data_IF_092207878300
#
_entry.id   IF_092207878300
#
_cell.length_a   1.000
_cell.length_b   1.000
_cell.length_c   1.000
_cell.angle_alpha   90.00
_cell.angle_beta   90.00
_cell.angle_gamma   90.00
#
_symmetry.space_group_name_H-M   'P 1'
#
loop_
_entity.id
_entity.type
_entity.pdbx_description
1 polymer ?
#
# COMPACT_ATOMS: atom_id res chain seq x y z
N UNK A 1 31.05 4.10 -5.74
CA UNK A 1 30.33 4.13 -4.56
C UNK A 1 29.28 3.34 -4.94
N UNK A 2 28.91 3.02 -6.15
CA UNK A 2 28.27 2.21 -6.72
C UNK A 2 27.88 0.76 -5.88
N UNK A 3 28.94 0.10 -6.43
CA UNK A 3 29.67 -1.24 -6.13
C UNK A 3 29.05 -1.61 -4.13
N UNK A 4 29.24 -0.69 -3.71
CA UNK A 4 29.58 -1.11 -2.47
C UNK A 4 27.90 -0.83 -1.82
N UNK A 5 27.24 -0.25 -2.40
CA UNK A 5 25.68 -0.22 -2.39
C UNK A 5 25.22 -1.17 -3.20
N UNK A 6 25.20 -1.73 -4.01
CA UNK A 6 24.58 -2.87 -4.75
C UNK A 6 24.84 -4.17 -3.94
N UNK A 7 26.40 -4.12 -3.17
CA UNK A 7 26.48 -5.21 -2.64
C UNK A 7 25.83 -5.99 -1.35
N UNK A 8 25.55 -4.42 -0.67
CA UNK A 8 24.55 -4.38 0.68
C UNK A 8 23.02 -4.42 0.47
N UNK A 9 22.90 -4.38 -1.34
CA UNK A 9 21.54 -4.91 -1.14
C UNK A 9 21.04 -6.00 -1.83
N UNK A 10 21.87 -6.82 -2.64
CA UNK A 10 21.74 -8.34 -2.85
C UNK A 10 21.24 -9.56 -1.89
N UNK A 11 21.47 -9.18 -0.68
CA UNK A 11 20.60 -10.17 0.49
C UNK A 11 19.58 -9.53 0.58
N UNK A 12 18.92 -8.29 0.21
CA UNK A 12 17.95 -7.79 0.84
C UNK A 12 16.67 -8.29 -0.58
N UNK A 13 17.55 -8.59 -1.33
CA UNK A 13 16.93 -8.77 -2.91
C UNK A 13 16.23 -10.12 -3.12
N UNK A 14 17.56 -10.52 -2.41
CA UNK A 14 17.74 -12.37 -2.35
C UNK A 14 16.36 -12.59 -1.08
N UNK A 15 16.35 -11.85 -0.08
CA UNK A 15 15.31 -11.79 0.69
C UNK A 15 13.29 -12.06 0.07
N UNK A 16 13.61 -11.14 -0.38
CA UNK A 16 12.74 -10.43 -1.01
C UNK A 16 12.19 -11.62 -2.34
N UNK A 17 12.90 -11.94 -3.26
CA UNK A 17 12.71 -12.98 -4.07
C UNK A 17 12.32 -14.49 -3.44
N UNK A 18 12.97 -15.02 -1.98
CA UNK A 18 12.41 -16.13 -1.36
C UNK A 18 11.11 -15.43 -0.98
N UNK A 19 10.73 -14.66 -0.66
CA UNK A 19 9.62 -14.58 0.19
C UNK A 19 8.45 -14.41 -0.87
N UNK A 20 8.44 -14.14 -2.09
CA UNK A 20 7.92 -13.93 -3.67
C UNK A 20 7.77 -15.57 -3.93
N UNK A 21 8.78 -16.42 -3.51
CA UNK A 21 8.70 -17.89 -4.23
C UNK A 21 7.80 -18.87 -3.27
N UNK A 22 7.96 -18.34 -1.79
CA UNK A 22 7.58 -18.25 -0.52
C UNK A 22 5.77 -18.39 -0.79
N UNK A 23 5.32 -17.41 -1.47
CA UNK A 23 3.99 -16.82 -1.59
C UNK A 23 3.80 -17.84 -2.77
N UNK A 24 4.50 -17.87 -3.60
CA UNK A 24 3.68 -19.03 -4.65
C UNK A 24 3.51 -20.63 -4.00
N UNK A 25 4.34 -20.72 -3.68
CA UNK A 25 3.78 -21.93 -3.05
C UNK A 25 3.25 -22.48 -2.23
N UNK A 26 2.66 -21.31 -1.21
CA UNK A 26 1.78 -21.48 0.16
C UNK A 26 0.58 -20.97 -0.34
N UNK A 27 0.54 -19.89 -0.94
CA UNK A 27 -0.38 -18.98 -1.24
C UNK A 27 -0.43 -18.25 -2.59
N UNK A 28 -0.66 -19.67 -3.92
CA UNK A 28 -0.48 -19.14 -5.33
C UNK A 28 -1.21 -17.70 -5.72
N UNK A 29 -2.40 -17.39 -5.23
CA UNK A 29 -2.83 -16.42 -5.50
C UNK A 29 -2.70 -14.94 -5.28
N UNK A 30 -1.74 -15.06 -3.77
CA UNK A 30 -1.42 -14.07 -3.42
C UNK A 30 0.57 -13.88 -4.38
N UNK A 31 0.65 -14.69 -4.26
CA UNK A 31 1.95 -15.02 -5.05
C UNK A 31 1.97 -14.48 -6.48
N UNK A 32 0.62 -14.97 -7.45
CA UNK A 32 0.67 -14.47 -8.40
C UNK A 32 0.42 -13.02 -8.69
N UNK A 33 -0.12 -12.36 -7.87
CA UNK A 33 -0.47 -10.89 -7.37
C UNK A 33 0.83 -10.25 -7.05
N UNK A 34 1.39 -10.61 -6.16
CA UNK A 34 3.04 -10.31 -6.04
C UNK A 34 4.02 -10.08 -7.04
N UNK A 35 3.84 -11.26 -7.98
CA UNK A 35 4.83 -11.46 -9.18
C UNK A 35 4.82 -9.97 -10.56
N UNK A 36 3.85 -9.29 -10.49
CA UNK A 36 3.61 -8.59 -11.04
C UNK A 36 3.57 -7.19 -10.65
N UNK A 37 3.82 -6.85 -9.66
CA UNK A 37 5.41 -5.57 -8.96
C UNK A 37 6.62 -5.58 -9.11
N UNK A 38 6.90 -5.10 -10.09
CA UNK A 38 8.41 -4.57 -9.94
C UNK A 38 9.16 -3.98 -8.47
N UNK A 39 10.11 -4.99 -7.65
CA UNK A 39 10.76 -4.36 -6.98
C UNK A 39 11.33 -2.95 -7.12
N UNK A 40 11.32 -2.01 -6.29
CA UNK A 40 12.08 -1.16 -6.34
C UNK A 40 12.80 -0.53 -5.13
N UNK A 41 13.76 -0.25 -5.33
CA UNK A 41 14.33 0.52 -3.70
C UNK A 41 14.03 2.46 -3.38
N UNK A 42 13.06 2.42 -2.63
CA UNK A 42 12.29 3.66 -2.27
C UNK A 42 13.45 4.85 -1.83
N UNK A 43 13.02 5.79 -2.37
CA UNK A 43 13.69 7.41 -2.19
C UNK A 43 13.73 7.28 -0.58
N UNK A 44 14.30 8.58 0.04
CA UNK A 44 14.18 9.01 1.35
C UNK A 44 12.62 9.72 2.24
N UNK A 45 11.55 9.61 0.75
CA UNK A 45 10.44 9.45 1.38
C UNK A 45 9.29 7.87 2.39
N UNK A 46 10.54 6.73 1.54
CA UNK A 46 10.01 5.43 2.12
C UNK A 46 10.77 4.75 3.19
N UNK A 47 10.03 4.87 4.37
CA UNK A 47 10.43 4.62 5.76
C UNK A 47 10.49 3.98 5.71
N UNK A 48 9.23 2.76 5.14
CA UNK A 48 9.14 1.36 5.16
C UNK A 48 8.93 0.55 3.54
N UNK A 49 7.53 0.71 2.91
CA UNK A 49 7.50 0.10 1.84
C UNK A 49 6.38 1.31 1.33
N UNK A 50 6.22 0.70 0.07
CA UNK A 50 4.85 1.73 -0.50
C UNK A 50 4.97 0.96 -1.69
N UNK A 51 3.52 1.69 -2.32
CA UNK A 51 3.39 1.28 -3.91
C UNK A 51 2.32 2.62 -4.68
N UNK A 52 2.57 2.44 -5.91
CA UNK A 52 2.09 3.46 -6.76
C UNK A 52 1.20 2.77 -7.53
N UNK A 53 0.57 1.67 -7.10
CA UNK A 53 0.10 0.50 -7.91
C UNK A 53 0.52 -0.16 -9.39
N UNK A 54 1.86 0.05 -9.38
CA UNK A 54 2.54 -0.45 -10.74
C UNK A 54 3.78 -0.83 -10.09
N UNK A 55 4.45 -0.60 -8.59
CA UNK A 55 5.90 -1.20 -8.29
C UNK A 55 5.73 -1.08 -6.95
N UNK A 56 6.44 -1.69 -6.15
CA UNK A 56 6.77 -2.27 -4.89
C UNK A 56 7.74 -1.56 -4.65
N UNK A 57 7.82 -0.68 -4.06
CA UNK A 57 8.77 0.68 -3.03
C UNK A 57 9.25 0.05 -1.77
N UNK A 58 10.56 -0.17 -1.43
CA UNK A 58 11.16 -0.88 0.28
C UNK A 58 12.19 0.10 0.52
N UNK A 59 12.20 0.17 1.99
CA UNK A 59 13.16 0.75 2.69
C UNK A 59 14.00 -0.21 2.71
N UNK A 60 15.51 -1.08 2.37
CA UNK A 60 16.13 -2.13 2.34
C UNK A 60 16.62 -1.78 3.84
N UNK A 61 16.93 -1.32 4.97
CA UNK A 61 16.70 -1.02 6.54
C UNK A 61 15.75 -1.45 6.98
N UNK A 62 14.22 -1.25 6.63
CA UNK A 62 13.58 -2.21 7.14
C UNK A 62 12.70 -3.34 6.86
N UNK A 63 13.29 -3.74 5.61
CA UNK A 63 12.95 -5.15 5.11
C UNK A 63 14.45 -6.10 5.71
N UNK A 64 15.30 -5.47 6.26
CA UNK A 64 16.46 -6.00 6.17
C UNK A 64 15.75 -6.61 8.21
N UNK A 65 15.49 -5.88 8.89
CA UNK A 65 14.66 -6.42 10.10
C UNK A 65 13.96 -6.82 10.50
N UNK A 66 12.88 -7.35 8.93
CA UNK A 66 12.08 -8.34 8.97
C UNK A 66 12.37 -9.34 8.85
N UNK A 67 11.76 -10.56 9.51
CA UNK A 67 11.28 -11.96 9.32
C UNK A 67 10.85 -12.01 7.46
N UNK A 68 11.63 -13.49 6.53
CA UNK A 68 11.05 -13.96 5.72
C UNK A 68 9.31 -13.98 5.93
N UNK A 69 8.78 -14.46 7.02
CA UNK A 69 7.16 -14.35 7.28
C UNK A 69 6.51 -12.92 7.44
N UNK A 70 7.38 -11.95 7.78
CA UNK A 70 6.91 -10.74 7.62
C UNK A 70 7.37 -10.19 6.13
N UNK A 71 8.05 -10.25 5.48
CA UNK A 71 8.79 -9.95 4.22
C UNK A 71 7.44 -10.39 3.19
N UNK A 72 7.04 -11.36 3.45
CA UNK A 72 5.60 -11.89 2.46
C UNK A 72 4.37 -11.46 2.90
N UNK A 73 4.30 -10.91 4.20
CA UNK A 73 3.28 -10.04 4.59
C UNK A 73 3.08 -8.66 3.62
N UNK A 74 4.40 -8.06 4.20
CA UNK A 74 4.85 -6.65 3.36
C UNK A 74 3.98 -6.42 1.70
N UNK A 75 4.74 -8.00 1.44
CA UNK A 75 4.61 -7.87 -0.36
C UNK A 75 3.29 -8.40 -0.46
N UNK A 76 2.30 -9.16 0.34
CA UNK A 76 0.82 -9.59 -0.39
C UNK A 76 0.09 -8.04 0.29
N UNK A 77 0.46 -7.36 1.36
CA UNK A 77 -0.36 -5.84 1.90
C UNK A 77 -0.08 -5.54 0.44
N UNK A 78 0.92 -4.57 0.03
CA UNK A 78 1.44 -3.61 -1.11
C UNK A 78 0.45 -4.29 -2.54
N UNK A 79 0.57 -5.68 -2.54
CA UNK A 79 0.19 -6.62 -3.96
C UNK A 79 -1.77 -6.01 -3.69
N UNK A 80 -2.35 -6.45 -2.31
CA UNK A 80 -3.68 -6.24 -1.94
C UNK A 80 -4.08 -4.99 -2.59
N UNK A 81 -3.48 -3.71 -1.96
CA UNK A 81 -3.76 -2.66 -2.39
C UNK A 81 -4.37 -2.20 -4.03
N UNK A 82 -3.22 -3.27 -4.71
CA UNK A 82 -3.46 -2.96 -6.14
C UNK A 82 -4.72 -3.74 -6.66
N UNK A 83 -4.60 -4.89 -6.37
CA UNK A 83 -5.35 -6.12 -6.70
C UNK A 83 -6.77 -5.37 -5.93
N UNK A 84 -7.50 -4.74 -4.75
CA UNK A 84 -8.55 -4.26 -4.72
C UNK A 84 -9.32 -2.90 -5.45
N UNK A 85 -8.51 -2.46 -6.00
CA UNK A 85 -8.66 -1.08 -6.79
C UNK A 85 -8.51 -0.19 -5.72
N UNK A 86 -7.92 0.09 -4.60
CA UNK A 86 -7.74 1.36 -3.50
C UNK A 86 -7.59 2.31 -4.27
N UNK A 87 -6.38 2.47 -4.73
CA UNK A 87 -6.49 3.73 -6.00
C UNK A 87 -7.24 4.56 -6.50
N UNK A 88 -8.09 3.67 -7.67
CA UNK A 88 -9.12 3.98 -8.04
C UNK A 88 -10.66 4.12 -7.30
N UNK A 89 -10.46 3.83 -5.86
CA UNK A 89 -11.83 3.79 -5.18
C UNK A 89 -12.23 4.65 -4.06
N UNK A 90 -10.77 5.77 -4.02
CA UNK A 90 -10.97 6.48 -3.34
C UNK A 90 -11.79 7.91 -2.88
N UNK A 91 -12.49 8.05 -4.84
CA UNK A 91 -12.89 9.39 -4.64
C UNK A 91 -12.39 10.80 -3.77
N UNK A 92 -13.84 11.67 -3.62
CA UNK A 92 -13.64 12.41 -2.42
C UNK A 92 -13.08 12.22 -1.00
N UNK A 93 -12.93 11.48 -0.70
CA UNK A 93 -12.51 10.65 0.66
C UNK A 93 -10.89 11.53 0.87
N UNK A 94 -10.67 11.61 2.47
CA UNK A 94 -9.60 12.23 3.00
C UNK A 94 -8.27 11.05 2.90
N UNK A 95 -7.62 11.33 2.01
CA UNK A 95 -6.49 10.33 1.96
C UNK A 95 -6.34 9.80 3.10
N UNK A 96 -5.92 10.42 4.12
CA UNK A 96 -4.72 9.35 4.99
C UNK A 96 -6.14 8.82 6.04
N UNK A 97 -7.33 8.83 6.00
CA UNK A 97 -8.65 8.32 6.82
C UNK A 97 -8.96 6.91 5.18
N UNK A 98 -8.48 7.36 4.03
CA UNK A 98 -8.75 6.24 3.14
C UNK A 98 -7.32 5.53 3.50
N UNK A 99 -6.80 5.97 3.32
CA UNK A 99 -5.57 4.66 3.93
C UNK A 99 -5.66 3.86 4.89
N UNK A 100 -5.82 4.30 6.14
CA UNK A 100 -6.45 3.28 7.27
C UNK A 100 -7.59 2.84 6.97
N UNK A 101 -8.66 2.86 6.26
CA UNK A 101 -9.61 2.43 6.15
C UNK A 101 -9.15 1.18 5.28
N UNK A 102 -8.27 1.46 4.29
CA UNK A 102 -7.62 0.09 3.13
C UNK A 102 -7.01 -0.42 4.03
N UNK A 103 -5.88 -0.07 4.83
CA UNK A 103 -5.15 -1.13 5.94
C UNK A 103 -5.72 -1.88 6.77
N UNK A 104 -7.26 -1.50 7.14
CA UNK A 104 -7.58 -2.52 8.26
C UNK A 104 -7.76 -3.49 7.16
N UNK A 105 -9.01 -3.50 6.30
CA UNK A 105 -9.19 -4.09 5.62
C UNK A 105 -8.30 -5.38 4.84
N UNK A 106 -7.17 -4.70 4.27
CA UNK A 106 -5.72 -5.73 3.93
C UNK A 106 -5.45 -6.82 4.98
N UNK A 107 -5.03 -5.88 5.85
CA UNK A 107 -3.97 -6.48 7.43
C UNK A 107 -5.01 -7.52 7.96
N UNK A 108 -6.42 -7.35 8.38
CA UNK A 108 -7.27 -8.26 8.56
C UNK A 108 -7.61 -9.41 7.35
N UNK A 109 -7.60 -9.30 5.99
CA UNK A 109 -7.49 -10.05 5.28
C UNK A 109 -6.57 -11.19 5.28
N UNK A 110 -4.84 -10.50 5.29
CA UNK A 110 -3.66 -10.93 5.74
C UNK A 110 -3.75 -12.13 6.84
N UNK A 111 -3.94 -11.39 7.52
CA UNK A 111 -3.96 -12.24 9.09
C UNK A 111 -4.89 -13.15 8.96
N UNK A 112 -6.44 -13.16 8.37
CA UNK A 112 -6.57 -14.41 8.52
C UNK A 112 -6.15 -15.35 7.38
N UNK A 113 -5.58 -14.90 6.74
CA UNK A 113 -5.06 -15.91 5.21
C UNK A 113 -3.66 -16.30 6.34
N UNK A 114 -3.28 -16.18 7.56
CA UNK A 114 -2.68 -16.62 8.51
C UNK A 114 -1.26 -16.04 8.12
N UNK A 115 -0.87 -14.83 7.43
CA UNK A 115 0.69 -14.63 7.37
C UNK A 115 0.69 -13.74 8.46
N UNK A 116 1.82 -13.27 8.52
CA UNK A 116 2.06 -12.52 9.89
C UNK A 116 2.88 -10.91 9.66
N UNK A 117 1.79 -10.30 10.30
CA UNK A 117 2.52 -9.06 10.01
C UNK A 117 3.43 -8.38 10.70
N UNK A 118 4.13 -7.28 10.26
CA UNK A 118 5.55 -6.80 10.59
C UNK A 118 5.96 -6.07 11.56
N UNK A 119 4.94 -5.54 12.35
CA UNK A 119 4.65 -4.72 13.20
C UNK A 119 3.68 -5.15 14.57
N UNK A 120 3.85 -4.74 15.68
CA UNK A 120 2.91 -5.15 16.79
C UNK A 120 2.06 -3.83 16.29
N UNK A 121 0.94 -3.86 17.04
CA UNK A 121 -0.20 -2.96 16.32
C UNK A 121 -0.35 -2.35 15.38
N UNK A 122 -0.29 -3.36 14.26
CA UNK A 122 -1.04 -2.88 13.11
C UNK A 122 -2.07 -2.84 12.70
N UNK A 123 -2.97 -1.81 11.99
CA UNK A 123 -3.62 -1.52 11.98
C UNK A 123 -5.36 -2.85 11.16
N UNK A 124 -5.26 -3.42 12.37
CA UNK A 124 -6.37 -4.53 11.68
C UNK A 124 -7.23 -4.92 13.39
N UNK A 125 -8.29 -3.55 13.38
CA UNK A 125 -9.28 -3.88 14.35
C UNK A 125 -10.06 -4.85 13.88
N UNK A 126 -10.59 -5.50 14.78
CA UNK A 126 -11.57 -6.90 14.60
C UNK A 126 -13.12 -6.42 14.47
N UNK A 127 -13.46 -5.35 14.60
CA UNK A 127 -14.69 -4.84 14.33
C UNK A 127 -14.70 -4.68 13.20
N UNK A 128 -13.66 -4.49 12.10
CA UNK A 128 -13.94 -4.62 10.75
C UNK A 128 -13.71 -5.75 10.00
N UNK A 129 -13.51 -6.73 10.32
CA UNK A 129 -13.69 -8.20 10.07
C UNK A 129 -14.64 -8.10 8.94
N UNK A 130 -14.64 -8.72 7.42
CA UNK A 130 -15.52 -8.77 6.81
C UNK A 130 -16.67 -7.58 5.80
N UNK A 131 -15.41 -6.15 6.50
CA UNK A 131 -16.37 -4.99 6.16
C UNK A 131 -14.97 -4.79 5.01
N UNK A 132 -15.17 -4.08 3.65
CA UNK A 132 -14.55 -3.27 2.64
C UNK A 132 -13.94 -2.37 2.82
N UNK A 133 -12.91 -1.13 2.61
CA UNK A 133 -12.63 -0.06 2.75
C UNK A 133 -13.65 1.13 2.89
N UNK A 134 -14.72 0.79 1.82
CA UNK A 134 -16.00 1.94 2.12
C UNK A 134 -16.45 2.15 2.77
N UNK A 135 -17.42 0.42 3.68
CA UNK A 135 -17.66 0.54 4.75
C UNK A 135 -16.94 0.54 6.13
N UNK A 136 -15.45 0.34 5.94
CA UNK A 136 -14.61 0.95 7.32
C UNK A 136 -14.14 2.86 7.45
N UNK A 137 -14.23 3.19 5.82
CA UNK A 137 -14.24 4.64 5.97
C UNK A 137 -15.02 5.32 6.89
N UNK A 138 -16.21 5.44 6.89
CA UNK A 138 -17.34 6.00 7.78
C UNK A 138 -17.16 6.26 9.35
N UNK A 139 -16.24 4.85 9.65
CA UNK A 139 -16.18 4.44 11.05
C UNK A 139 -15.42 5.16 11.57
N UNK A 140 -13.80 5.50 10.57
CA UNK A 140 -12.72 6.06 11.53
C UNK A 140 -12.99 7.76 11.83
N UNK A 141 -12.88 7.83 12.88
CA UNK A 141 -13.06 9.37 12.91
C UNK A 141 -12.15 10.50 12.13
N UNK A 142 -12.46 11.33 12.66
CA UNK A 142 -11.71 12.58 11.75
C UNK A 142 -10.89 12.76 12.50
N UNK A 143 -10.40 12.20 13.61
CA UNK A 143 -9.30 13.04 14.30
C UNK A 143 -8.51 11.79 15.07
N UNK A 144 -8.64 10.95 13.85
CA UNK A 144 -8.04 9.61 14.72
C UNK A 144 -6.74 9.48 14.43
N UNK A 145 -5.87 9.09 15.46
CA UNK A 145 -4.38 8.98 15.52
C UNK A 145 -4.08 8.36 14.94
N UNK A 146 -4.44 7.10 14.20
CA UNK A 146 -3.88 5.93 13.51
C UNK A 146 -3.26 6.62 12.07
N UNK A 147 -2.30 5.76 11.51
CA UNK A 147 -1.24 6.06 10.25
C UNK A 147 -1.11 4.96 9.71
N UNK A 148 -1.59 4.61 8.60
CA UNK A 148 -0.93 4.16 7.35
C UNK A 148 0.80 3.57 8.05
N UNK A 149 1.42 2.55 7.64
CA UNK A 149 2.57 2.43 7.94
C UNK A 149 3.56 2.25 6.94
N UNK A 150 2.80 2.39 5.48
CA UNK A 150 3.46 2.42 4.34
C UNK A 150 2.94 3.66 3.56
N UNK A 151 3.39 3.99 2.24
CA UNK A 151 3.65 4.80 1.88
C UNK A 151 2.83 4.73 0.46
N UNK A 152 1.03 4.97 0.12
CA UNK A 152 0.22 5.12 -0.60
C UNK A 152 0.46 6.33 -2.00
N UNK A 153 0.88 6.03 -3.12
CA UNK A 153 1.68 6.99 -4.01
C UNK A 153 0.05 7.04 -5.30
N UNK A 154 -0.25 6.68 -4.82
CA UNK A 154 -1.93 6.91 -5.68
C UNK A 154 -2.15 8.24 -6.26
N UNK A 155 -2.07 9.56 -5.98
CA UNK A 155 -2.69 10.99 -5.99
C UNK A 155 -1.72 11.61 -7.12
N UNK A 156 -0.16 11.26 -7.53
CA UNK A 156 0.78 11.63 -8.58
C UNK A 156 0.24 12.05 -9.67
N UNK A 157 -0.87 11.66 -9.94
CA UNK A 157 -1.04 11.79 -11.25
C UNK A 157 -2.61 13.19 -11.44
N UNK A 158 -3.05 13.73 -10.56
CA UNK A 158 -4.48 14.00 -10.29
C UNK A 158 -4.54 15.79 -9.77
N UNK A 159 -3.17 16.43 -9.34
CA UNK A 159 -2.93 17.84 -9.35
C UNK A 159 -2.58 18.80 -10.85
N UNK A 160 -3.07 18.09 -11.79
CA UNK A 160 -3.19 19.14 -12.85
C UNK A 160 -4.25 19.16 -14.03
N UNK A 161 -5.71 19.02 -12.93
CA UNK A 161 -7.40 19.08 -13.16
C UNK A 161 -7.73 20.68 -12.95
N UNK A 162 -7.26 21.46 -13.31
CA UNK A 162 -7.58 22.73 -13.57
C UNK A 162 -8.88 22.78 -13.55
N UNK A 163 -9.48 22.88 -12.61
CA UNK A 163 -11.38 23.46 -12.80
C UNK A 163 -11.43 24.32 -13.69
N UNK A 164 -12.21 24.65 -14.90
CA UNK A 164 -13.07 25.39 -15.47
C UNK A 164 -14.16 25.78 -14.60
N UNK A 165 -14.03 26.71 -13.94
CA UNK A 165 -14.84 28.05 -13.62
C UNK A 165 -16.13 28.39 -14.55
N UNK A 166 -16.97 27.58 -14.63
CA UNK A 166 -18.14 28.05 -15.32
C UNK A 166 -18.93 29.27 -14.69
N UNK A 167 -18.42 30.15 -14.37
CA UNK A 167 -19.36 31.27 -14.30
C UNK A 167 -19.18 32.75 -15.03
N UNK A 168 -19.57 32.28 -16.44
CA UNK A 168 -19.74 33.55 -17.24
C UNK A 168 -20.72 32.90 -18.55
N UNK A 169 -22.52 32.97 -18.21
CA UNK A 169 -23.13 33.28 -18.86
C UNK A 169 -23.53 35.11 -19.19
N UNK A 170 -23.03 35.41 -20.13
CA UNK A 170 -23.41 36.45 -20.50
C UNK A 170 -24.46 36.36 -21.09
N UNK A 171 -25.67 36.95 -20.89
CA UNK A 171 -26.52 36.40 -21.83
C UNK A 171 -26.64 38.31 -22.15
N UNK A 172 -26.50 38.83 -23.06
CA UNK A 172 -26.91 39.46 -24.01
C UNK A 172 -27.92 39.66 -25.06
N UNK A 173 -29.27 41.00 -25.07
CA UNK A 173 -30.55 41.27 -25.64
C UNK A 173 -30.24 41.93 -27.24
N UNK A 174 -30.84 41.18 -27.56
CA UNK A 174 -31.35 42.05 -29.12
C UNK A 174 -32.59 42.29 -29.27
#
# INVERSE_FOLDING_TARGET
MTEQSDAALEPILTKLAAARTRLIMERPFLGALVMHLPLKVGGDWCTTTGTDAQAFYFNPKFVDNLSLAQTQFILAHEAMHCAMGHPHRRNHRVKRRWDVACDHAVNLMLIEEGLKPPLHGILADQNFMTLSAEEIYPLIPEDTPEESFDEHLFDSDNESGNSPDENERQDDPD
#
